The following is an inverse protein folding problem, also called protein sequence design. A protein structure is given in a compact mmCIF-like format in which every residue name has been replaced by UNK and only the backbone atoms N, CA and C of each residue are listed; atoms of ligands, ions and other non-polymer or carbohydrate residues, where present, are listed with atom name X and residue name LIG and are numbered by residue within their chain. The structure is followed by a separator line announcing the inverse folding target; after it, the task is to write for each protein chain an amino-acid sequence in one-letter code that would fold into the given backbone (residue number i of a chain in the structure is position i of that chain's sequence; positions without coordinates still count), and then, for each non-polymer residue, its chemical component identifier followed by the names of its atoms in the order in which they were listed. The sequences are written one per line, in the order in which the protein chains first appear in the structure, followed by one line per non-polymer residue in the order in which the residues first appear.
data_IF_409182957741
#
_entry.id   IF_409182957741
#
_cell.length_a   1.000
_cell.length_b   1.000
_cell.length_c   1.000
_cell.angle_alpha   90.00
_cell.angle_beta   90.00
_cell.angle_gamma   90.00
#
_symmetry.space_group_name_H-M   'P 1'
#
loop_
_entity.id
_entity.type
_entity.pdbx_description
1 polymer ?
#
# COMPACT_ATOMS: atom_id res chain seq x y z
N UNK A 1 4.52 -12.66 15.51
CA UNK A 1 5.78 -13.09 16.16
C UNK A 1 7.33 -12.25 15.09
N UNK A 2 6.71 -11.06 14.83
CA UNK A 2 8.12 -10.30 14.68
C UNK A 2 8.30 -9.44 14.80
N UNK A 3 7.89 -9.43 16.47
CA UNK A 3 8.41 -8.61 17.37
C UNK A 3 9.27 -9.07 17.75
N UNK A 4 9.90 -10.10 17.96
CA UNK A 4 11.07 -10.87 18.31
C UNK A 4 11.75 -11.05 17.76
N UNK A 5 12.01 -10.77 16.93
CA UNK A 5 13.33 -10.96 16.03
C UNK A 5 14.39 -9.73 15.72
N UNK A 6 13.79 -8.29 16.04
CA UNK A 6 15.05 -7.58 15.86
C UNK A 6 14.99 -6.51 17.42
N UNK A 7 16.06 -6.82 18.18
CA UNK A 7 15.72 -5.97 19.50
C UNK A 7 16.61 -4.20 18.87
N UNK A 8 15.18 -3.66 18.07
CA UNK A 8 15.80 -2.00 18.00
C UNK A 8 14.83 -1.20 17.56
N UNK A 9 14.37 -0.17 17.46
CA UNK A 9 13.10 0.84 17.17
C UNK A 9 12.99 0.12 15.64
N UNK A 10 12.12 -0.53 15.62
CA UNK A 10 11.09 -0.36 13.84
C UNK A 10 10.12 0.84 13.67
N UNK A 11 10.61 1.99 12.95
CA UNK A 11 9.56 2.74 12.14
C UNK A 11 9.72 1.91 11.15
N UNK A 12 8.48 1.67 10.98
CA UNK A 12 7.51 1.64 9.49
C UNK A 12 6.36 2.22 9.22
N UNK A 13 6.05 3.01 8.36
CA UNK A 13 4.96 3.41 7.77
C UNK A 13 4.23 2.32 6.97
N UNK A 14 2.91 2.20 7.59
CA UNK A 14 1.97 1.58 6.55
C UNK A 14 1.19 2.38 5.39
N UNK A 15 1.54 3.29 5.47
CA UNK A 15 1.07 4.43 4.80
C UNK A 15 1.84 4.42 3.46
N UNK A 16 2.97 4.83 3.95
CA UNK A 16 4.50 4.53 2.37
C UNK A 16 4.00 2.74 2.00
N UNK A 17 4.12 1.94 2.68
CA UNK A 17 4.21 0.36 1.93
C UNK A 17 2.74 0.45 1.29
N UNK A 18 1.48 1.04 1.64
CA UNK A 18 0.49 0.90 1.05
C UNK A 18 0.80 1.53 -0.42
N UNK A 19 0.81 2.52 -0.45
CA UNK A 19 1.22 3.46 -1.71
C UNK A 19 2.29 2.95 -2.66
N UNK A 20 3.36 2.32 -2.07
CA UNK A 20 4.13 1.50 -3.10
C UNK A 20 3.77 0.44 -3.91
N UNK A 21 2.74 -0.68 -2.68
CA UNK A 21 1.74 -1.75 -3.19
C UNK A 21 0.54 -1.46 -3.88
N UNK A 22 0.01 -0.10 -3.76
CA UNK A 22 -0.81 -0.09 -4.58
C UNK A 22 -0.57 0.36 -6.38
N UNK A 23 0.95 1.31 -6.29
CA UNK A 23 1.73 1.59 -7.89
C UNK A 23 2.17 -0.04 -8.02
N UNK A 24 2.67 -1.15 -7.54
CA UNK A 24 3.04 -2.49 -8.08
C UNK A 24 1.81 -3.05 -8.40
N UNK A 25 0.61 -2.77 -7.88
CA UNK A 25 -0.76 -3.30 -8.65
C UNK A 25 -0.81 -2.78 -9.77
N UNK A 26 -0.67 -1.42 -10.17
CA UNK A 26 -0.81 -1.10 -11.13
C UNK A 26 -0.04 -1.51 -12.55
N UNK A 27 1.29 -2.03 -12.11
CA UNK A 27 2.24 -2.18 -12.80
C UNK A 27 2.12 -4.06 -12.76
N UNK A 28 1.39 -4.68 -12.14
CA UNK A 28 1.23 -6.29 -11.85
C UNK A 28 0.14 -6.71 -12.66
N UNK A 29 0.37 -7.98 -13.31
CA UNK A 29 -0.22 -8.50 -14.11
C UNK A 29 -1.29 -9.69 -13.71
N UNK A 30 -2.21 -10.34 -14.00
CA UNK A 30 -2.78 -11.43 -13.54
C UNK A 30 -2.69 -11.31 -12.15
N UNK A 31 -2.13 -13.05 -11.45
CA UNK A 31 -2.63 -13.30 -10.54
C UNK A 31 -2.02 -12.59 -9.36
N UNK A 32 -0.53 -12.18 -9.57
CA UNK A 32 0.30 -10.91 -8.82
C UNK A 32 -0.66 -9.80 -8.68
N UNK A 33 -1.67 -9.15 -9.67
CA UNK A 33 -2.69 -8.06 -9.50
C UNK A 33 -3.74 -8.50 -8.38
N UNK A 34 -4.04 -9.44 -8.69
CA UNK A 34 -5.56 -10.06 -7.69
C UNK A 34 -4.87 -10.38 -6.11
N UNK A 35 -3.63 -10.65 -5.92
CA UNK A 35 -3.25 -10.84 -4.64
C UNK A 35 -2.68 -9.63 -3.78
N UNK A 36 -2.01 -8.15 -4.76
CA UNK A 36 -2.06 -7.14 -4.44
C UNK A 36 -3.46 -6.48 -4.06
N UNK A 37 -4.38 -6.46 -4.63
CA UNK A 37 -5.79 -5.95 -4.41
C UNK A 37 -6.05 -6.46 -3.25
N UNK A 38 -5.90 -8.02 -2.82
CA UNK A 38 -6.65 -8.28 -1.55
C UNK A 38 -6.07 -7.97 -0.53
N UNK A 39 -4.84 -7.79 -0.53
CA UNK A 39 -3.49 -7.74 0.64
C UNK A 39 -4.05 -6.17 0.78
N UNK A 40 -4.35 -5.36 0.04
CA UNK A 40 -4.32 -3.92 -0.47
C UNK A 40 -5.93 -3.50 0.46
N UNK A 41 -6.67 -4.83 0.80
CA UNK A 41 -8.29 -4.46 0.86
C UNK A 41 -9.03 -4.10 -0.29
N UNK A 42 -8.09 -3.16 -1.29
CA UNK A 42 -9.13 -1.95 -2.16
C UNK A 42 -10.08 -2.95 -2.59
N UNK A 43 -10.96 -2.24 -2.73
CA UNK A 43 -12.07 -2.71 -3.60
C UNK A 43 -11.86 -1.69 -4.90
N UNK A 44 -11.66 -2.42 -6.31
CA UNK A 44 -11.94 -2.74 -7.63
C UNK A 44 -11.78 -1.35 -8.05
N UNK A 45 -11.32 -0.14 -7.40
CA UNK A 45 -11.50 1.28 -8.03
C UNK A 45 -10.29 1.54 -7.75
N UNK A 46 -8.90 1.61 -8.84
CA UNK A 46 -7.81 1.50 -8.90
C UNK A 46 -7.51 3.28 -9.37
N UNK A 47 -9.26 3.78 -9.83
CA UNK A 47 -8.82 5.47 -10.39
C UNK A 47 -9.33 6.02 -8.70
N UNK A 48 -9.72 5.29 -7.77
CA UNK A 48 -10.34 5.92 -6.05
C UNK A 48 -8.94 5.90 -5.42
N UNK A 49 -7.99 4.76 -5.09
CA UNK A 49 -6.98 5.13 -4.80
C UNK A 49 -5.83 6.01 -5.49
N UNK A 50 -5.86 6.29 -6.37
CA UNK A 50 -4.41 7.69 -6.94
C UNK A 50 -5.07 8.47 -6.42
N UNK A 51 -6.61 8.99 -6.14
CA UNK A 51 -7.50 10.27 -5.54
C UNK A 51 -7.27 10.63 -4.33
N UNK A 52 -7.60 9.14 -3.97
CA UNK A 52 -6.71 8.84 -2.09
C UNK A 52 -5.80 9.39 -2.32
N UNK A 53 -4.73 8.69 -2.11
CA UNK A 53 -2.93 8.84 -2.11
C UNK A 53 -2.95 10.54 -2.09
N UNK A 54 -3.35 10.78 -3.88
CA UNK A 54 -3.14 12.65 -3.94
C UNK A 54 -3.63 13.70 -2.63
N UNK A 55 -5.14 13.27 -2.80
CA UNK A 55 -5.98 13.83 -1.55
C UNK A 55 -5.29 14.19 -0.02
N UNK A 56 -4.49 12.83 0.33
CA UNK A 56 -3.20 12.50 1.72
C UNK A 56 -2.04 13.31 1.29
N UNK A 57 -1.60 13.20 0.58
CA UNK A 57 -0.41 14.08 0.08
C UNK A 57 -0.68 15.69 0.49
N UNK A 58 -1.41 15.94 -0.78
CA UNK A 58 -2.03 17.57 -0.28
C UNK A 58 -2.57 17.80 1.34
N UNK A 59 -3.15 16.69 1.80
CA UNK A 59 -3.64 17.21 3.30
C UNK A 59 -2.64 17.17 4.39
N UNK A 60 -1.16 17.00 3.73
CA UNK A 60 -0.14 16.62 4.55
C UNK A 60 0.97 18.06 4.16
N UNK A 61 0.45 18.97 3.42
CA UNK A 61 1.35 20.45 3.04
C UNK A 61 0.67 21.25 4.07
#
# INVERSE_FOLDING_TARGET
TLAQSQRGNLVSSPLSVSMVLAMLEKGATGSTAAQLQSALHQGSNVATTDKGYRSLVESLN
#
